data_IF_006457897414
#
_entry.id   IF_006457897414
#
_cell.length_a   1.000
_cell.length_b   1.000
_cell.length_c   1.000
_cell.angle_alpha   90.00
_cell.angle_beta   90.00
_cell.angle_gamma   90.00
#
_symmetry.space_group_name_H-M   'P 1'
#
loop_
_entity.id
_entity.type
_entity.pdbx_description
1 polymer ?
#
# COMPACT_ATOMS: atom_id res chain seq x y z
N UNK A 1 65.82 0.27 -75.82
CA UNK A 1 65.37 -1.37 -75.77
C UNK A 1 65.00 -1.47 -74.76
N UNK A 2 64.84 -1.62 -73.22
CA UNK A 2 64.82 -1.63 -71.92
C UNK A 2 63.60 -1.48 -71.34
N UNK A 3 62.73 -2.60 -71.47
CA UNK A 3 61.60 -2.69 -70.89
C UNK A 3 61.94 -2.65 -69.40
N UNK A 4 60.99 -1.62 -68.07
CA UNK A 4 61.03 -1.90 -66.80
C UNK A 4 59.61 -2.25 -66.41
N UNK A 5 59.73 -3.27 -65.65
CA UNK A 5 58.88 -4.05 -64.96
C UNK A 5 58.23 -3.29 -63.75
N UNK A 6 56.81 -2.64 -63.62
CA UNK A 6 56.34 -2.30 -63.06
C UNK A 6 55.31 -3.06 -62.07
N UNK A 7 55.98 -3.96 -60.82
CA UNK A 7 55.14 -4.44 -60.20
C UNK A 7 53.68 -3.83 -58.92
N UNK A 8 52.94 -4.23 -59.29
CA UNK A 8 51.87 -4.02 -58.90
C UNK A 8 51.86 -4.04 -57.44
N UNK A 9 51.67 -3.05 -56.83
CA UNK A 9 51.80 -3.13 -55.13
C UNK A 9 50.54 -2.89 -54.68
N UNK A 10 50.24 -4.37 -54.39
CA UNK A 10 48.78 -4.63 -53.65
C UNK A 10 48.67 -3.98 -52.12
N UNK A 11 47.76 -2.88 -51.98
CA UNK A 11 47.51 -2.60 -50.19
C UNK A 11 46.38 -3.43 -50.40
N UNK A 12 46.96 -4.29 -48.80
CA UNK A 12 45.98 -4.85 -48.16
C UNK A 12 44.78 -3.56 -47.23
N UNK A 13 44.11 -3.41 -47.99
CA UNK A 13 43.20 -2.71 -46.40
C UNK A 13 42.99 -3.55 -44.99
N UNK A 14 42.92 -3.13 -44.03
CA UNK A 14 42.62 -3.29 -43.13
C UNK A 14 40.88 -3.92 -43.19
N UNK A 15 40.39 -5.25 -42.83
CA UNK A 15 39.00 -5.55 -42.17
C UNK A 15 38.79 -4.90 -40.81
N UNK A 16 38.48 -3.81 -40.70
CA UNK A 16 37.87 -3.43 -39.49
C UNK A 16 36.45 -4.48 -39.22
N UNK A 17 37.42 -5.53 -38.14
CA UNK A 17 36.25 -6.30 -37.26
C UNK A 17 35.31 -5.51 -36.47
N UNK A 18 34.02 -4.82 -37.12
CA UNK A 18 33.16 -4.31 -35.98
C UNK A 18 33.17 -5.33 -35.31
N UNK A 19 33.49 -5.03 -33.90
CA UNK A 19 32.73 -5.62 -32.55
C UNK A 19 31.47 -5.44 -32.64
N UNK A 20 30.36 -6.03 -33.03
CA UNK A 20 29.20 -5.63 -32.42
C UNK A 20 29.09 -5.53 -30.86
N UNK A 21 29.63 -4.78 -30.12
CA UNK A 21 28.87 -4.60 -28.66
C UNK A 21 27.58 -4.89 -28.56
N UNK A 22 27.18 -6.14 -28.37
CA UNK A 22 25.71 -6.25 -28.04
C UNK A 22 25.50 -5.80 -26.42
N UNK A 23 24.95 -4.41 -26.54
CA UNK A 23 24.23 -3.99 -25.36
C UNK A 23 23.68 -5.11 -25.16
N UNK A 24 23.67 -5.22 -23.86
CA UNK A 24 22.72 -5.91 -23.55
C UNK A 24 21.89 -5.04 -22.74
N UNK A 25 20.84 -4.80 -22.84
CA UNK A 25 19.98 -3.50 -21.89
C UNK A 25 19.88 -4.64 -20.60
N UNK A 26 20.16 -3.50 -19.89
CA UNK A 26 20.10 -3.39 -18.47
C UNK A 26 18.72 -4.02 -18.23
N UNK A 27 18.84 -4.86 -17.11
CA UNK A 27 17.22 -5.32 -16.49
C UNK A 27 16.42 -4.23 -16.07
N UNK A 28 15.06 -3.57 -16.58
CA UNK A 28 14.56 -2.78 -16.48
C UNK A 28 14.55 -2.97 -14.73
N UNK A 29 14.75 -1.83 -14.26
CA UNK A 29 14.61 -2.31 -12.69
C UNK A 29 13.18 -1.21 -12.53
N UNK A 30 12.12 -2.46 -12.41
CA UNK A 30 10.84 -2.10 -12.46
C UNK A 30 10.91 -1.23 -11.09
N UNK A 31 10.34 -0.18 -11.16
CA UNK A 31 9.30 0.57 -10.04
C UNK A 31 8.38 0.10 -9.27
N UNK A 32 7.69 -0.47 -8.23
CA UNK A 32 6.20 -0.87 -7.54
C UNK A 32 5.39 -0.07 -8.12
N UNK A 33 4.28 -0.61 -8.95
CA UNK A 33 2.97 0.36 -8.97
C UNK A 33 2.67 0.74 -7.95
N UNK A 34 1.84 1.62 -8.30
CA UNK A 34 0.61 1.66 -7.25
C UNK A 34 -0.26 1.05 -6.56
N UNK A 35 -0.75 0.70 -5.68
CA UNK A 35 -1.41 -0.19 -4.75
C UNK A 35 -2.37 0.28 -4.08
N UNK A 36 -3.72 -0.06 -3.86
CA UNK A 36 -4.60 0.13 -2.67
C UNK A 36 -4.66 -0.91 -1.67
N UNK A 37 -4.48 -0.86 -0.19
CA UNK A 37 -4.37 -2.12 0.53
C UNK A 37 -5.88 -2.57 0.72
N UNK A 38 -5.54 -4.05 0.95
CA UNK A 38 -7.00 -4.73 0.71
C UNK A 38 -7.64 -5.11 -0.54
N UNK A 39 -7.23 -4.73 -1.94
CA UNK A 39 -7.61 -4.51 -3.02
C UNK A 39 -7.17 -5.82 -3.54
N UNK A 40 -7.63 -6.71 -4.65
CA UNK A 40 -7.40 -7.38 -5.63
C UNK A 40 -7.02 -6.68 -6.75
N UNK A 41 -6.24 -7.46 -7.50
CA UNK A 41 -5.84 -7.01 -8.85
C UNK A 41 -7.10 -7.73 -9.71
N UNK A 42 -7.34 -6.78 -11.01
CA UNK A 42 -7.97 -7.46 -12.04
C UNK A 42 -7.84 -8.58 -12.82
N UNK A 43 -8.66 -9.48 -12.80
CA UNK A 43 -8.30 -10.84 -13.44
C UNK A 43 -9.40 -11.16 -14.58
N UNK A 44 -9.10 -11.55 -15.60
CA UNK A 44 -9.52 -11.88 -17.04
C UNK A 44 -10.66 -13.23 -16.33
N UNK A 45 -11.80 -13.46 -16.44
CA UNK A 45 -12.94 -14.04 -16.48
C UNK A 45 -13.67 -13.92 -14.72
N UNK A 46 -12.74 -12.96 -13.98
CA UNK A 46 -13.40 -12.94 -12.77
C UNK A 46 -14.11 -11.80 -12.71
N UNK A 47 -15.64 -11.97 -12.76
CA UNK A 47 -16.83 -11.13 -11.97
C UNK A 47 -16.57 -10.15 -10.97
N UNK A 48 -15.92 -11.08 -10.08
CA UNK A 48 -15.80 -10.49 -8.00
C UNK A 48 -14.32 -10.11 -8.24
N UNK A 49 -14.46 -8.92 -7.53
CA UNK A 49 -13.48 -8.55 -6.90
C UNK A 49 -13.12 -7.97 -5.58
N UNK A 50 -12.04 -7.62 -5.07
CA UNK A 50 -12.15 -6.77 -3.81
C UNK A 50 -11.46 -5.43 -3.95
N UNK A 51 -12.04 -4.19 -3.83
CA UNK A 51 -11.79 -3.32 -4.20
C UNK A 51 -11.34 -2.41 -2.49
N UNK A 52 -11.63 -3.31 -1.43
CA UNK A 52 -10.59 -3.37 -0.23
C UNK A 52 -11.35 -4.25 0.40
N UNK A 53 -10.39 -4.58 1.83
CA UNK A 53 -10.76 -5.14 2.86
C UNK A 53 -9.47 -5.40 3.35
N UNK A 54 -10.47 -4.80 5.04
CA UNK A 54 -9.67 -4.22 5.73
C UNK A 54 -10.29 -4.73 7.30
N UNK A 55 -9.98 -4.20 8.79
CA UNK A 55 -10.43 -4.85 9.96
C UNK A 55 -12.33 -4.41 10.29
N UNK A 56 -12.62 -3.07 9.40
CA UNK A 56 -14.04 -2.79 9.22
C UNK A 56 -14.56 -3.52 8.63
N UNK A 57 -14.47 -3.90 7.20
CA UNK A 57 -15.22 -4.95 7.08
C UNK A 57 -14.38 -5.08 5.03
N UNK A 58 -15.16 -5.15 3.87
CA UNK A 58 -14.59 -5.19 2.95
C UNK A 58 -15.99 -4.50 1.56
N UNK A 59 -15.32 -4.10 0.48
CA UNK A 59 -15.86 -3.46 -0.71
C UNK A 59 -15.58 -4.31 -1.47
N UNK A 60 -16.33 -5.22 -2.44
CA UNK A 60 -16.44 -6.01 -3.43
C UNK A 60 -16.94 -5.08 -4.16
N UNK A 61 -16.16 -5.25 -6.23
CA UNK A 61 -17.48 -4.91 -7.05
C UNK A 61 -17.35 -6.30 -7.77
N UNK A 62 -18.40 -6.23 -8.55
CA UNK A 62 -19.16 -7.42 -9.38
C UNK A 62 -19.37 -6.80 -10.60
N UNK A 63 -18.89 -7.39 -11.52
CA UNK A 63 -19.99 -6.96 -13.09
C UNK A 63 -21.16 -7.96 -12.90
N UNK A 64 -22.29 -7.06 -13.78
CA UNK A 64 -23.78 -7.54 -14.00
C UNK A 64 -23.85 -7.05 -15.21
N UNK A 65 -24.99 -7.76 -15.51
CA UNK A 65 -25.38 -7.80 -17.08
C UNK A 65 -25.86 -6.10 -17.43
N UNK A 66 -24.57 -5.51 -18.05
CA UNK A 66 -24.85 -4.23 -18.74
C UNK A 66 -24.25 -2.59 -17.19
N UNK A 67 -24.13 -3.40 -15.87
CA UNK A 67 -23.51 -2.51 -15.38
C UNK A 67 -22.52 -3.51 -13.57
N UNK A 68 -22.28 -2.42 -13.42
CA UNK A 68 -21.24 -3.05 -12.20
C UNK A 68 -21.64 -2.89 -10.83
N UNK A 69 -22.15 -3.84 -9.56
CA UNK A 69 -22.37 -3.61 -8.65
C UNK A 69 -21.43 -3.65 -7.57
N UNK A 70 -21.81 -2.23 -6.46
CA UNK A 70 -20.26 -2.38 -5.39
C UNK A 70 -21.55 -3.04 -3.60
N UNK A 71 -21.23 -4.13 -3.68
CA UNK A 71 -21.23 -4.39 -2.29
C UNK A 71 -20.06 -3.89 -1.17
N UNK A 72 -20.95 -3.68 0.02
CA UNK A 72 -20.18 -2.76 0.97
C UNK A 72 -20.19 -3.99 2.23
N UNK A 73 -19.89 -4.89 3.05
CA UNK A 73 -19.45 -5.55 3.93
C UNK A 73 -19.05 -5.03 5.13
N UNK A 74 -20.10 -5.02 6.31
CA UNK A 74 -19.34 -4.90 7.69
C UNK A 74 -19.24 -6.57 8.55
N UNK A 75 -17.46 -6.08 8.82
CA UNK A 75 -17.14 -6.95 10.20
C UNK A 75 -17.71 -7.66 10.89
N UNK A 76 -18.23 -6.44 11.70
CA UNK A 76 -19.46 -6.63 12.67
C UNK A 76 -21.16 -6.25 12.20
N UNK A 77 -21.51 -7.38 11.64
CA UNK A 77 -22.89 -7.57 11.14
C UNK A 77 -24.14 -6.68 12.41
N UNK A 78 -24.01 -6.93 13.12
CA UNK A 78 -24.87 -6.56 14.25
C UNK A 78 -24.67 -5.32 14.10
N UNK A 79 -23.79 -4.13 13.90
CA UNK A 79 -23.75 -3.14 13.79
C UNK A 79 -24.59 -2.30 12.95
N UNK A 80 -24.32 -2.96 11.45
CA UNK A 80 -24.33 -2.41 10.14
C UNK A 80 -24.58 -3.21 8.99
N UNK A 81 -25.59 -3.05 8.48
CA UNK A 81 -26.41 -3.94 7.36
C UNK A 81 -25.62 -3.75 6.21
N UNK A 82 -25.57 -4.27 5.14
CA UNK A 82 -24.78 -4.50 4.32
C UNK A 82 -25.00 -3.07 3.27
N UNK A 83 -24.39 -2.63 2.65
CA UNK A 83 -24.63 -2.17 1.57
C UNK A 83 -24.53 -2.17 0.56
N UNK A 84 -25.58 -2.11 -0.46
CA UNK A 84 -25.58 -2.44 -2.28
C UNK A 84 -25.81 -1.10 -3.02
N UNK A 85 -24.78 -0.73 -4.22
CA UNK A 85 -25.72 0.01 -4.86
C UNK A 85 -24.70 -0.08 -6.50
N UNK A 86 -25.05 0.12 -7.22
CA UNK A 86 -24.97 0.45 -8.77
C UNK A 86 -23.19 1.36 -8.72
N UNK A 87 -22.71 1.09 -9.53
CA UNK A 87 -21.17 1.85 -9.90
C UNK A 87 -21.69 2.53 -11.35
N UNK A 88 -21.75 3.64 -11.17
CA UNK A 88 -21.83 4.29 -12.48
C UNK A 88 -20.57 5.08 -12.88
N UNK A 89 -19.40 4.87 -12.16
CA UNK A 89 -17.85 5.43 -13.02
C UNK A 89 -16.82 4.84 -12.59
N UNK A 90 -17.16 3.24 -12.79
CA UNK A 90 -16.08 2.35 -12.88
C UNK A 90 -15.30 2.33 -12.00
N UNK A 91 -15.23 2.04 -10.73
CA UNK A 91 -14.94 2.07 -9.43
C UNK A 91 -13.55 1.04 -9.69
N UNK A 92 -11.96 1.69 -9.74
CA UNK A 92 -10.50 0.95 -9.92
C UNK A 92 -10.25 0.96 -8.19
N UNK A 93 -10.61 1.73 -7.31
CA UNK A 93 -10.03 1.95 -5.89
C UNK A 93 -10.89 2.32 -4.81
N UNK A 94 -10.67 1.41 -3.76
CA UNK A 94 -11.54 2.29 -2.93
C UNK A 94 -11.31 2.01 -1.37
N UNK A 95 -11.74 2.59 -0.38
CA UNK A 95 -11.21 2.60 1.49
C UNK A 95 -12.07 2.42 1.88
N UNK A 96 -12.29 2.31 3.05
CA UNK A 96 -13.35 1.68 3.71
C UNK A 96 -13.14 2.21 5.31
N UNK A 97 -13.68 2.79 5.77
CA UNK A 97 -13.84 3.99 7.05
C UNK A 97 -14.71 3.48 8.37
N UNK A 98 -14.67 3.75 9.23
CA UNK A 98 -15.91 3.38 10.39
C UNK A 98 -16.94 4.53 10.08
N UNK A 99 -16.97 5.29 9.63
CA UNK A 99 -18.07 6.89 9.05
C UNK A 99 -17.98 6.71 7.59
N UNK A 100 -17.98 6.04 6.49
CA UNK A 100 -18.10 5.98 5.32
C UNK A 100 -16.83 5.46 4.39
N UNK A 101 -17.13 5.53 3.05
CA UNK A 101 -16.21 4.85 2.15
C UNK A 101 -15.90 6.18 0.39
N UNK A 102 -14.52 6.12 0.71
CA UNK A 102 -14.23 6.65 -0.20
C UNK A 102 -14.33 6.01 -1.67
N UNK A 103 -14.52 5.99 -2.70
CA UNK A 103 -13.95 5.47 -4.23
C UNK A 103 -13.50 6.43 -5.07
N UNK A 104 -12.32 5.45 -5.79
CA UNK A 104 -12.17 6.25 -7.25
C UNK A 104 -11.88 5.72 -8.48
N UNK A 105 -12.80 6.24 -9.28
CA UNK A 105 -12.33 5.63 -10.92
C UNK A 105 -11.47 6.04 -11.67
N UNK A 106 -10.82 4.97 -12.33
CA UNK A 106 -9.70 5.59 -13.29
C UNK A 106 -10.09 6.52 -14.80
N UNK A 107 -9.88 7.34 -14.78
CA UNK A 107 -10.04 8.39 -16.13
C UNK A 107 -9.82 7.62 -17.27
N UNK A 108 -10.22 8.23 -18.21
CA UNK A 108 -9.87 7.61 -19.77
C UNK A 108 -9.11 8.82 -20.66
N UNK A 109 -8.83 8.63 -21.70
CA UNK A 109 -8.30 10.19 -22.53
C UNK A 109 -9.47 10.92 -22.67
N UNK A 110 -11.50 10.61 -22.88
CA UNK A 110 -12.52 10.99 -22.95
C UNK A 110 -13.34 11.29 -21.56
N UNK A 111 -13.04 10.51 -20.42
CA UNK A 111 -14.24 10.58 -19.41
C UNK A 111 -13.09 10.65 -17.85
N UNK A 112 -13.37 11.92 -17.18
CA UNK A 112 -12.71 12.51 -15.85
C UNK A 112 -12.57 11.35 -14.93
N UNK A 113 -11.91 11.02 -14.28
CA UNK A 113 -11.49 10.22 -12.77
C UNK A 113 -12.59 11.05 -11.76
N UNK A 114 -13.14 10.29 -11.12
CA UNK A 114 -14.12 10.64 -9.88
C UNK A 114 -13.91 10.07 -8.87
N UNK A 115 -14.04 10.93 -7.68
CA UNK A 115 -13.97 10.47 -6.84
C UNK A 115 -15.49 10.39 -5.66
N UNK A 116 -16.17 9.33 -5.26
CA UNK A 116 -17.08 8.96 -4.80
C UNK A 116 -17.61 8.88 -3.70
N UNK A 117 -17.57 9.90 -2.72
CA UNK A 117 -18.07 9.14 -1.21
C UNK A 117 -19.32 8.97 -0.65
N UNK A 118 -19.40 8.09 -0.15
CA UNK A 118 -20.77 7.50 0.36
C UNK A 118 -20.39 6.95 2.07
N UNK A 119 -21.19 8.21 2.88
CA UNK A 119 -21.42 7.51 4.08
C UNK A 119 -22.39 7.34 5.00
N UNK A 120 -21.63 6.66 6.04
CA UNK A 120 -22.51 5.62 6.65
C UNK A 120 -23.91 5.85 7.64
N UNK A 121 -23.34 7.34 8.52
CA UNK A 121 -24.09 7.44 9.43
C UNK A 121 -25.25 9.20 8.75
N UNK A 122 -25.89 8.62 7.87
CA UNK A 122 -26.36 10.19 7.14
C UNK A 122 -27.94 9.89 7.51
N UNK A 123 -27.78 10.56 8.34
CA UNK A 123 -29.02 11.44 8.80
C UNK A 123 -28.67 12.94 7.62
N UNK A 124 -30.45 13.42 7.44
CA UNK A 124 -30.73 14.10 5.91
C UNK A 124 -29.81 15.61 5.83
N UNK A 125 -28.30 15.69 6.28
CA UNK A 125 -27.63 16.41 6.76
C UNK A 125 -26.05 16.14 6.10
N UNK A 126 -25.80 14.98 5.84
CA UNK A 126 -24.46 14.38 4.90
C UNK A 126 -24.86 13.71 3.70
N UNK A 127 -24.81 14.26 2.66
CA UNK A 127 -25.04 13.89 1.30
C UNK A 127 -23.92 12.82 0.84
N UNK A 128 -24.17 11.74 0.59
CA UNK A 128 -23.26 11.71 -0.53
C UNK A 128 -22.66 12.39 -1.44
N UNK A 129 -21.32 12.35 -1.93
CA UNK A 129 -20.76 13.09 -2.74
C UNK A 129 -19.90 12.91 -3.79
N UNK A 130 -19.88 13.51 -5.33
CA UNK A 130 -18.61 13.29 -5.95
C UNK A 130 -18.11 14.15 -6.74
N UNK A 131 -16.65 14.12 -6.93
CA UNK A 131 -16.21 15.33 -7.77
C UNK A 131 -15.42 14.29 -8.62
N UNK A 132 -15.52 15.22 -9.78
CA UNK A 132 -14.74 14.85 -11.18
C UNK A 132 -13.52 15.81 -11.28
N UNK A 133 -12.30 14.81 -11.34
CA UNK A 133 -10.55 15.23 -11.46
C UNK A 133 -10.91 16.28 -13.19
N UNK A 134 -9.77 16.84 -13.47
CA UNK A 134 -9.05 17.01 -14.24
C UNK A 134 -9.19 16.12 -15.22
N UNK A 135 -9.27 16.46 -16.77
CA UNK A 135 -8.84 15.30 -17.68
C UNK A 135 -7.67 15.30 -17.05
N UNK A 136 -6.60 13.76 -17.39
CA UNK A 136 -5.08 13.92 -17.39
C UNK A 136 -5.24 13.89 -15.81
N UNK A 137 -5.80 13.88 -15.31
CA UNK A 137 -5.33 13.71 -13.73
C UNK A 137 -6.37 12.50 -13.51
N UNK A 138 -5.78 11.44 -12.60
CA UNK A 138 -6.37 9.97 -12.50
C UNK A 138 -6.23 9.53 -10.59
N UNK A 139 -7.32 9.64 -10.41
CA UNK A 139 -6.84 8.55 -9.01
C UNK A 139 -6.17 7.08 -8.91
N UNK A 140 -5.13 7.21 -8.50
CA UNK A 140 -4.51 6.29 -8.41
C UNK A 140 -4.70 5.30 -6.41
N UNK A 141 -4.92 6.20 -5.84
CA UNK A 141 -4.94 5.00 -4.40
C UNK A 141 -5.44 6.24 -3.12
N UNK A 142 -6.68 5.63 -2.49
CA UNK A 142 -7.58 6.28 -1.46
C UNK A 142 -7.10 5.68 -0.35
N UNK A 143 -7.68 6.95 1.09
CA UNK A 143 -7.81 6.26 2.37
C UNK A 143 -8.78 7.31 2.72
N UNK A 144 -9.72 6.35 3.65
CA UNK A 144 -10.48 7.11 4.67
C UNK A 144 -9.96 7.29 6.04
N UNK A 145 -10.15 8.27 7.14
CA UNK A 145 -9.92 9.00 8.41
C UNK A 145 -10.90 8.77 8.76
N UNK A 146 -11.02 9.47 10.26
CA UNK A 146 -12.16 9.47 11.30
C UNK A 146 -12.53 11.27 10.31
N UNK A 147 -13.90 11.28 10.12
CA UNK A 147 -14.73 12.67 9.18
C UNK A 147 -13.97 13.00 8.23
N UNK A 148 -12.49 12.19 7.67
CA UNK A 148 -12.01 13.03 6.41
C UNK A 148 -11.60 11.42 5.34
N UNK A 149 -11.23 12.05 3.81
CA UNK A 149 -10.87 11.19 3.29
C UNK A 149 -9.87 11.98 2.50
N UNK A 150 -9.00 10.59 1.89
CA UNK A 150 -7.64 11.45 0.67
C UNK A 150 -7.48 10.37 -0.45
N UNK A 151 -7.27 11.21 -1.20
CA UNK A 151 -6.88 10.57 -2.75
C UNK A 151 -5.31 10.94 -3.01
N UNK A 152 -4.37 10.62 -3.47
CA UNK A 152 -3.65 10.42 -4.79
C UNK A 152 -3.53 10.73 -6.15
N UNK A 153 -3.45 11.86 -6.90
CA UNK A 153 -3.21 11.49 -8.00
C UNK A 153 -2.03 11.29 -9.07
N UNK A 154 -2.51 10.94 -10.21
CA UNK A 154 -1.45 10.94 -10.99
C UNK A 154 -0.72 11.93 -11.35
N UNK A 155 -1.03 12.81 -11.09
CA UNK A 155 -0.01 14.85 -11.44
C UNK A 155 0.68 14.73 -9.79
N UNK A 156 0.52 13.57 -9.25
CA UNK A 156 1.36 14.12 -7.93
C UNK A 156 0.62 14.70 -6.48
N UNK A 157 -0.70 15.03 -6.61
CA UNK A 157 -1.38 15.76 -5.72
C UNK A 157 -1.75 14.86 -4.73
N UNK A 158 -2.10 15.00 -3.33
CA UNK A 158 -2.54 14.41 -2.22
C UNK A 158 -3.75 15.32 -2.27
N UNK A 159 -4.59 14.93 -2.29
CA UNK A 159 -5.94 15.80 -1.62
C UNK A 159 -6.82 15.12 -0.43
N UNK A 160 -7.09 15.98 0.13
CA UNK A 160 -8.33 15.65 1.38
C UNK A 160 -8.68 16.67 1.84
N UNK A 161 -10.41 15.91 1.91
CA UNK A 161 -11.47 16.16 2.30
C UNK A 161 -12.04 16.04 3.14
N UNK A 162 -13.15 16.83 3.79
CA UNK A 162 -13.90 16.28 5.17
C UNK A 162 -15.24 15.80 4.58
N UNK A 163 -15.83 14.87 5.42
CA UNK A 163 -16.92 13.99 4.75
C UNK A 163 -18.14 14.62 4.59
N UNK A 164 -18.15 15.80 4.73
CA UNK A 164 -19.28 16.85 4.05
C UNK A 164 -18.43 17.36 2.72
N UNK A 165 -17.49 17.09 1.97
CA UNK A 165 -16.66 17.00 0.51
C UNK A 165 -16.00 18.41 0.32
N UNK A 166 -15.85 19.00 1.34
CA UNK A 166 -14.97 20.22 1.91
C UNK A 166 -13.72 19.68 1.27
N UNK A 167 -12.89 20.33 0.64
CA UNK A 167 -11.38 19.73 0.25
C UNK A 167 -10.63 20.74 0.87
N UNK A 168 -9.52 20.49 1.46
CA UNK A 168 -8.55 20.77 2.04
C UNK A 168 -7.64 21.81 1.36
N UNK A 169 -6.20 22.31 1.52
CA UNK A 169 -5.41 22.70 0.45
C UNK A 169 -4.52 21.74 -0.16
N UNK A 170 -4.81 21.49 -1.54
CA UNK A 170 -3.80 20.33 -2.10
C UNK A 170 -2.68 20.32 -1.74
N UNK A 171 -1.70 19.56 -1.17
CA UNK A 171 -0.76 19.52 -1.08
C UNK A 171 0.43 18.89 -2.11
N UNK A 172 1.61 18.60 -2.76
CA UNK A 172 2.49 17.75 -3.63
C UNK A 172 2.73 16.46 -2.33
N UNK A 173 2.61 15.14 -3.44
CA UNK A 173 3.33 14.41 -2.48
C UNK A 173 4.62 14.65 -2.87
N UNK A 174 5.89 14.13 -1.69
CA UNK A 174 7.17 13.87 -1.85
C UNK A 174 7.63 13.05 -3.06
N UNK A 175 7.14 12.17 -3.93
CA UNK A 175 7.48 11.26 -4.95
C UNK A 175 6.01 10.83 -5.47
N UNK A 176 6.82 9.60 -6.31
CA UNK A 176 4.99 8.77 -7.16
C UNK A 176 5.22 8.25 -5.85
N UNK A 177 3.31 8.04 -5.33
CA UNK A 177 3.12 7.17 -4.53
C UNK A 177 2.85 5.66 -4.67
N UNK A 178 2.75 4.96 -3.82
CA UNK A 178 3.19 3.20 -3.79
C UNK A 178 1.81 2.70 -2.81
N UNK A 179 1.19 3.96 -1.93
CA UNK A 179 0.38 2.90 -1.26
C UNK A 179 -0.07 4.20 0.26
N UNK A 180 -0.87 4.56 0.40
CA UNK A 180 -1.59 5.08 1.04
C UNK A 180 -2.47 4.42 2.31
N UNK A 181 -2.44 4.83 3.29
CA UNK A 181 -3.45 4.36 4.76
C UNK A 181 -4.08 5.32 5.49
N UNK A 182 -5.03 5.52 6.26
CA UNK A 182 -5.33 6.24 7.25
C UNK A 182 -6.12 5.89 8.29
N UNK A 183 -6.10 6.10 9.79
CA UNK A 183 -6.45 6.07 10.80
C UNK A 183 -6.53 7.22 11.60
N UNK A 184 -7.82 7.57 12.72
CA UNK A 184 -8.32 8.84 13.15
C UNK A 184 -7.89 9.64 12.45
N UNK A 185 -7.04 10.86 12.60
CA UNK A 185 -6.78 12.00 12.39
C UNK A 185 -5.04 11.65 11.46
N UNK A 186 -4.70 10.34 11.40
CA UNK A 186 -3.08 10.23 10.62
C UNK A 186 -3.62 9.71 8.89
N UNK A 187 -3.07 10.11 8.41
CA UNK A 187 -2.73 9.74 7.00
C UNK A 187 -1.11 9.40 6.72
N UNK A 188 -0.69 7.76 6.31
CA UNK A 188 0.44 7.38 6.15
C UNK A 188 0.05 7.32 4.81
N UNK A 189 1.39 7.99 4.02
CA UNK A 189 1.45 8.12 2.22
C UNK A 189 3.27 7.03 2.38
N UNK A 190 2.97 6.16 1.65
CA UNK A 190 4.36 5.53 0.99
C UNK A 190 5.06 5.70 -0.47
N UNK A 191 6.13 6.18 -0.64
CA UNK A 191 5.98 6.51 -2.17
C UNK A 191 7.71 6.14 -2.44
N UNK A 192 8.07 6.16 -3.56
CA UNK A 192 9.14 6.36 -3.97
C UNK A 192 10.16 7.63 -3.72
N UNK A 193 11.35 7.48 -2.99
CA UNK A 193 12.15 8.64 -2.47
C UNK A 193 13.62 8.34 -3.47
N UNK A 194 13.89 7.21 -4.05
CA UNK A 194 14.75 7.71 -5.42
C UNK A 194 14.32 6.72 -6.19
N UNK A 195 15.15 7.18 -7.46
CA UNK A 195 15.01 6.55 -8.76
C UNK A 195 15.77 4.97 -8.71
N UNK A 196 15.36 4.00 -9.01
CA UNK A 196 15.73 2.55 -9.14
C UNK A 196 17.31 2.88 -9.32
N UNK A 197 18.28 2.06 -8.28
CA UNK A 197 19.84 2.04 -8.56
C UNK A 197 20.27 1.37 -9.90
N UNK A 198 21.37 1.83 -10.61
CA UNK A 198 21.52 0.86 -11.57
C UNK A 198 22.06 -0.68 -11.61
N UNK A 199 21.26 -1.66 -12.50
CA UNK A 199 21.10 -3.23 -11.86
C UNK A 199 22.87 -3.95 -11.81
N UNK A 200 23.95 -2.97 -11.68
CA UNK A 200 25.12 -3.76 -11.41
C UNK A 200 24.91 -3.89 -9.84
N UNK A 201 24.35 -3.26 -9.25
CA UNK A 201 24.00 -2.87 -7.74
C UNK A 201 23.02 -3.83 -7.13
N UNK A 202 21.79 -4.62 -8.06
CA UNK A 202 20.89 -5.00 -7.35
C UNK A 202 19.72 -4.32 -7.36
N UNK A 203 18.40 -4.77 -8.13
CA UNK A 203 17.69 -3.27 -8.60
C UNK A 203 17.00 -3.70 -7.33
N UNK A 204 17.46 -2.20 -6.18
CA UNK A 204 16.44 -2.01 -5.27
C UNK A 204 15.54 -0.83 -5.54
N UNK A 205 14.57 -1.08 -4.96
CA UNK A 205 13.96 0.27 -4.75
C UNK A 205 13.96 0.70 -3.54
N UNK A 206 13.65 2.47 -3.25
CA UNK A 206 13.66 3.12 -1.97
C UNK A 206 12.18 3.02 -1.83
N UNK A 207 12.06 2.62 -0.62
CA UNK A 207 10.58 3.26 -0.44
C UNK A 207 10.40 4.10 0.77
N UNK A 208 10.31 5.26 1.09
CA UNK A 208 9.82 6.27 2.01
C UNK A 208 8.44 5.99 2.49
N UNK A 209 8.35 6.56 4.12
CA UNK A 209 6.86 7.12 4.15
C UNK A 209 7.12 8.71 4.80
N UNK A 210 5.62 9.21 4.59
CA UNK A 210 5.25 10.04 5.73
C UNK A 210 4.28 10.24 5.79
N UNK A 211 4.01 10.33 7.23
CA UNK A 211 2.92 10.91 8.14
C UNK A 211 2.54 12.19 8.42
N UNK A 212 1.13 12.13 7.84
CA UNK A 212 0.33 13.62 8.03
C UNK A 212 -0.34 13.35 8.98
N UNK A 213 -1.22 14.07 10.17
CA UNK A 213 -2.09 14.43 10.95
C UNK A 213 -2.92 15.66 10.15
N UNK A 214 -3.92 15.26 9.67
CA UNK A 214 -4.73 15.61 8.77
C UNK A 214 -5.86 17.15 9.31
N UNK A 215 -5.52 16.58 11.08
CA UNK A 215 -6.87 17.08 12.17
C UNK A 215 -8.44 16.60 11.77
N UNK A 216 -8.59 15.72 12.64
CA UNK A 216 -10.14 15.56 12.55
C UNK A 216 -11.20 16.22 13.91
N UNK A 217 -10.72 16.56 14.38
CA UNK A 217 -11.35 16.78 15.64
C UNK A 217 -12.22 18.38 15.45
N UNK A 218 -13.67 18.49 14.78
CA UNK A 218 -13.92 19.62 14.37
C UNK A 218 -14.60 20.57 16.20
N UNK A 219 -13.96 19.86 16.99
CA UNK A 219 -14.46 20.58 18.33
C UNK A 219 -13.18 21.48 18.67
N UNK A 220 -11.37 20.85 17.91
CA UNK A 220 -10.70 21.70 18.05
C UNK A 220 -10.74 23.09 17.49
N UNK A 221 -10.65 23.87 18.16
CA UNK A 221 -10.43 25.72 17.13
C UNK A 221 -8.99 25.85 16.43
N UNK A 222 -8.28 25.06 16.84
CA UNK A 222 -7.31 24.96 15.89
C UNK A 222 -7.27 23.81 14.75
N UNK A 223 -7.83 23.16 15.03
CA UNK A 223 -7.58 22.35 13.94
C UNK A 223 -8.96 22.92 12.66
N UNK A 224 -9.53 23.81 12.72
CA UNK A 224 -9.94 25.01 12.13
C UNK A 224 -9.06 25.68 11.07
N UNK A 225 -7.52 26.20 11.85
CA UNK A 225 -6.88 26.69 10.95
C UNK A 225 -6.26 25.96 10.34
N UNK A 226 -5.53 24.83 10.18
CA UNK A 226 -5.29 23.58 9.42
C UNK A 226 -6.34 23.17 8.25
N UNK A 227 -5.70 24.06 7.20
CA UNK A 227 -6.48 23.97 5.71
C UNK A 227 -5.46 23.02 5.07
N UNK A 228 -3.97 22.53 5.72
CA UNK A 228 -3.10 21.98 5.27
C UNK A 228 -2.78 20.67 6.24
N UNK A 229 -2.80 19.66 5.92
CA UNK A 229 -1.96 18.10 6.50
C UNK A 229 -0.74 18.79 6.80
N UNK A 230 -0.69 18.51 8.03
CA UNK A 230 0.78 18.78 9.14
C UNK A 230 1.80 17.52 8.90
N UNK A 231 2.47 17.53 8.32
CA UNK A 231 3.67 16.71 8.61
C UNK A 231 4.21 15.95 10.24
N UNK A 232 3.81 15.08 10.41
CA UNK A 232 4.74 14.35 11.37
C UNK A 232 5.53 13.34 11.60
N UNK A 233 5.77 12.78 10.98
CA UNK A 233 7.30 12.25 10.59
C UNK A 233 7.14 11.63 9.00
N UNK A 234 8.90 11.49 9.30
CA UNK A 234 9.38 10.85 7.65
C UNK A 234 10.49 10.14 7.94
N UNK A 235 10.47 8.81 6.95
CA UNK A 235 11.48 8.01 7.31
C UNK A 235 11.55 7.22 6.00
N UNK A 236 12.29 6.09 5.95
CA UNK A 236 12.55 4.69 4.76
C UNK A 236 12.24 3.80 5.48
N UNK A 237 11.28 2.95 5.00
CA UNK A 237 10.90 1.83 4.86
C UNK A 237 11.79 0.58 4.78
N UNK A 238 11.84 -0.24 6.04
CA UNK A 238 13.01 -1.18 6.15
C UNK A 238 13.13 -2.47 5.23
N UNK A 239 12.22 -2.66 3.85
CA UNK A 239 12.81 -3.17 3.15
C UNK A 239 14.72 -3.69 2.59
N UNK A 240 14.66 -5.02 2.54
CA UNK A 240 15.33 -5.15 2.85
C UNK A 240 16.01 -5.56 1.35
N UNK A 241 17.34 -4.66 1.55
CA UNK A 241 18.71 -4.96 0.17
C UNK A 241 18.88 -5.65 -0.16
N UNK A 242 18.40 -6.38 -1.38
CA UNK A 242 19.63 -7.80 -1.94
C UNK A 242 19.43 -8.42 -3.33
N UNK A 243 19.47 -9.34 -3.65
CA UNK A 243 19.41 -9.36 -5.06
C UNK A 243 18.11 -10.28 -5.38
N UNK A 244 16.84 -10.41 -4.67
CA UNK A 244 15.65 -10.32 -4.77
C UNK A 244 14.92 -9.27 -4.46
N UNK A 245 13.87 -8.99 -5.62
CA UNK A 245 12.97 -8.06 -5.10
C UNK A 245 11.92 -7.96 -4.28
N UNK A 246 11.62 -6.82 -3.35
CA UNK A 246 11.16 -6.63 -1.95
C UNK A 246 10.27 -5.75 -1.92
N UNK A 247 9.01 -6.38 -2.19
CA UNK A 247 7.84 -5.08 -2.39
C UNK A 247 7.12 -4.77 -1.45
N UNK A 248 6.54 -3.56 -0.88
CA UNK A 248 5.97 -3.63 -0.10
C UNK A 248 4.14 -4.42 -0.42
N UNK A 249 3.52 -5.14 -0.01
CA UNK A 249 2.17 -6.09 0.28
C UNK A 249 1.23 -5.31 0.46
N UNK A 250 1.45 -4.81 1.81
CA UNK A 250 -0.10 -3.81 2.67
C UNK A 250 0.63 -3.13 3.62
N UNK A 251 0.19 -2.26 3.81
CA UNK A 251 0.26 -0.92 4.67
C UNK A 251 -0.69 -0.41 5.43
N UNK A 252 -0.44 -0.19 6.62
CA UNK A 252 -1.97 -0.35 7.41
C UNK A 252 -1.75 0.24 9.05
N UNK A 253 -2.65 0.76 9.47
CA UNK A 253 -2.61 1.07 11.15
C UNK A 253 -3.39 0.11 12.03
N UNK A 254 -3.12 -0.11 13.50
CA UNK A 254 -3.71 -0.91 14.30
C UNK A 254 -4.76 0.25 15.28
N UNK A 255 -5.46 -0.27 16.19
CA UNK A 255 -6.66 0.34 17.00
C UNK A 255 -5.39 1.53 17.98
N UNK A 256 -4.12 1.47 18.38
CA UNK A 256 -3.20 2.35 18.38
C UNK A 256 -2.68 3.77 17.76
N UNK A 257 -3.29 3.63 16.55
CA UNK A 257 -2.74 4.38 15.34
C UNK A 257 -1.26 4.17 15.12
N UNK A 258 -0.69 2.91 15.45
CA UNK A 258 0.58 2.55 14.96
C UNK A 258 0.59 2.29 13.45
N UNK A 259 1.73 2.91 13.04
CA UNK A 259 1.71 1.72 11.31
C UNK A 259 2.62 0.65 11.21
N UNK A 260 1.81 -0.19 10.63
CA UNK A 260 2.38 -1.27 9.88
C UNK A 260 2.95 -1.33 8.96
N UNK A 261 4.11 -2.07 8.60
CA UNK A 261 4.23 -2.56 7.10
C UNK A 261 4.68 -4.34 6.63
N UNK A 262 3.62 -4.36 5.55
CA UNK A 262 4.26 -6.02 5.28
C UNK A 262 4.85 -6.32 4.16
N UNK A 263 5.88 -6.64 4.23
CA UNK A 263 6.36 -7.26 2.73
C UNK A 263 6.51 -8.59 1.98
N UNK A 264 7.04 -8.69 0.98
CA UNK A 264 6.97 -9.63 -0.36
C UNK A 264 8.01 -11.09 0.58
N UNK A 265 8.50 -10.85 1.31
CA UNK A 265 9.21 -11.68 2.21
C UNK A 265 8.43 -12.34 3.71
N UNK A 266 7.44 -11.67 3.63
CA UNK A 266 6.47 -12.46 4.15
C UNK A 266 6.79 -11.66 6.46
N UNK A 267 7.55 -10.39 6.00
CA UNK A 267 7.30 -9.86 7.23
C UNK A 267 6.78 -8.53 7.71
N UNK A 268 6.14 -8.59 8.75
CA UNK A 268 5.26 -7.71 9.38
C UNK A 268 6.39 -6.81 10.55
N UNK A 269 6.16 -5.35 9.73
CA UNK A 269 6.94 -4.42 10.59
C UNK A 269 5.82 -3.55 11.35
N UNK A 270 6.38 -2.92 12.57
CA UNK A 270 5.29 -1.78 13.15
C UNK A 270 6.71 -0.64 13.49
N UNK A 271 6.24 0.52 12.82
CA UNK A 271 6.40 1.98 13.28
C UNK A 271 7.01 1.91 14.63
N UNK A 272 7.93 2.32 15.39
CA UNK A 272 7.99 3.11 16.79
C UNK A 272 7.09 3.97 16.90
N UNK A 273 6.41 3.78 18.38
CA UNK A 273 5.43 4.55 18.28
C UNK A 273 6.39 6.01 19.47
N UNK A 274 7.85 6.05 20.12
CA UNK A 274 8.84 6.40 20.44
C UNK A 274 9.10 7.87 19.52
N UNK A 275 9.60 7.36 18.53
CA UNK A 275 10.79 8.01 17.74
C UNK A 275 9.53 8.05 16.58
N UNK A 276 8.65 7.51 15.99
CA UNK A 276 8.43 7.24 14.79
C UNK A 276 9.21 7.41 13.91
N UNK A 277 10.12 6.94 13.99
CA UNK A 277 11.07 6.75 12.71
C UNK A 277 11.46 4.90 12.39
N UNK A 278 12.00 4.42 13.80
CA UNK A 278 12.60 3.26 14.02
C UNK A 278 11.56 2.11 13.47
N UNK A 279 11.74 1.00 12.88
CA UNK A 279 11.03 -0.25 12.49
C UNK A 279 11.42 -1.41 13.27
N UNK A 280 10.54 -1.96 13.91
CA UNK A 280 10.67 -2.64 14.57
C UNK A 280 9.94 -4.37 13.75
N UNK A 281 10.21 -5.88 13.75
CA UNK A 281 10.10 -6.86 12.97
C UNK A 281 9.14 -7.41 14.08
N UNK A 282 7.86 -7.26 13.64
CA UNK A 282 6.54 -7.91 14.72
C UNK A 282 6.16 -9.58 14.29
N UNK A 283 6.46 -9.87 13.11
CA UNK A 283 6.32 -11.32 12.64
C UNK A 283 7.34 -11.75 11.62
N UNK A 284 7.83 -12.92 11.36
CA UNK A 284 8.29 -13.36 10.01
C UNK A 284 7.67 -14.65 9.87
N UNK A 285 6.87 -14.78 8.85
CA UNK A 285 6.37 -15.97 8.61
C UNK A 285 6.81 -17.16 7.65
N UNK A 286 8.35 -16.86 7.55
CA UNK A 286 9.25 -17.71 7.24
C UNK A 286 9.87 -18.64 8.30
N UNK A 287 10.34 -17.67 9.32
CA UNK A 287 10.98 -18.33 10.71
C UNK A 287 9.90 -18.74 11.68
N UNK A 288 8.69 -18.56 11.57
CA UNK A 288 7.83 -18.62 12.73
C UNK A 288 7.94 -20.23 12.71
N UNK A 289 7.60 -20.92 14.37
CA UNK A 289 7.50 -22.28 14.79
C UNK A 289 6.17 -22.62 14.78
N UNK A 290 5.30 -21.13 14.46
CA UNK A 290 3.45 -21.90 14.09
C UNK A 290 3.72 -22.73 12.79
N UNK A 291 2.85 -23.68 12.76
CA UNK A 291 2.87 -24.49 11.32
C UNK A 291 1.97 -24.04 10.70
N UNK A 292 0.74 -23.15 11.49
CA UNK A 292 -0.70 -22.51 11.05
C UNK A 292 -0.55 -21.52 10.61
N UNK A 293 0.94 -20.27 10.62
CA UNK A 293 1.17 -19.09 10.22
C UNK A 293 2.45 -19.91 8.95
N UNK A 294 3.41 -20.34 9.24
CA UNK A 294 4.49 -20.86 8.69
C UNK A 294 4.37 -21.03 7.05
N UNK A 295 4.78 -20.60 5.86
CA UNK A 295 4.55 -20.39 4.74
C UNK A 295 5.25 -22.06 4.44
N UNK A 296 4.54 -23.09 3.50
CA UNK A 296 4.86 -24.36 3.43
C UNK A 296 5.65 -24.62 1.77
N UNK A 297 5.62 -23.55 1.32
CA UNK A 297 6.12 -22.81 -0.16
C UNK A 297 6.53 -21.75 -0.41
N UNK A 298 7.15 -21.46 -1.91
CA UNK A 298 7.87 -20.41 -2.15
C UNK A 298 5.95 -19.87 -2.82
N UNK A 299 5.28 -20.71 -3.31
CA UNK A 299 3.95 -20.70 -3.75
C UNK A 299 3.42 -19.52 -2.97
N UNK A 300 3.26 -19.41 -1.39
CA UNK A 300 2.23 -19.08 -0.62
C UNK A 300 2.46 -18.00 -0.42
N UNK A 301 1.53 -17.04 0.15
CA UNK A 301 2.05 -15.74 0.47
C UNK A 301 1.01 -15.62 1.72
N UNK A 302 0.99 -14.54 2.61
CA UNK A 302 0.05 -14.01 3.62
C UNK A 302 -0.85 -13.07 2.92
N UNK A 303 -1.89 -12.51 2.84
CA UNK A 303 -2.57 -11.56 2.43
C UNK A 303 -3.22 -11.03 3.79
N UNK A 304 -2.52 -9.76 4.01
CA UNK A 304 -2.63 -9.16 5.46
C UNK A 304 -3.90 -8.51 5.16
N UNK A 305 -4.99 -8.38 6.00
CA UNK A 305 -6.35 -7.53 6.41
C UNK A 305 -6.04 -6.64 7.03
N UNK A 306 -5.20 -6.88 8.33
CA UNK A 306 -5.38 -5.63 9.45
C UNK A 306 -4.83 -6.07 10.40
N UNK A 307 -4.40 -5.64 11.70
CA UNK A 307 -3.17 -5.75 12.67
C UNK A 307 -4.24 -5.41 14.10
N UNK A 308 -4.96 -6.04 15.05
CA UNK A 308 -5.36 -5.14 16.07
C UNK A 308 -5.14 -5.91 17.09
N UNK A 309 -5.10 -5.89 18.55
CA UNK A 309 -4.92 -6.46 19.53
C UNK A 309 -3.85 -7.06 19.66
N UNK A 310 -2.68 -6.88 19.04
CA UNK A 310 -1.51 -7.46 19.39
C UNK A 310 -1.67 -8.87 18.36
N UNK A 311 -2.59 -8.68 17.43
CA UNK A 311 -2.75 -9.66 16.67
C UNK A 311 -2.99 -9.03 15.12
N UNK A 312 -2.36 -10.34 14.15
CA UNK A 312 -2.26 -10.02 12.79
C UNK A 312 -3.38 -10.83 12.14
N UNK A 313 -4.34 -10.03 11.36
CA UNK A 313 -5.73 -11.22 10.76
C UNK A 313 -4.98 -11.21 8.93
N UNK A 314 -4.92 -12.17 9.04
CA UNK A 314 -4.11 -12.40 7.90
C UNK A 314 -5.02 -14.01 6.99
N UNK A 315 -4.96 -13.86 5.31
CA UNK A 315 -5.18 -15.42 5.67
C UNK A 315 -4.16 -15.87 3.93
N UNK A 316 -4.42 -16.86 3.96
CA UNK A 316 -2.92 -17.46 3.14
C UNK A 316 -3.60 -17.93 1.44
N UNK A 317 -2.76 -16.97 0.68
CA UNK A 317 -3.06 -17.37 -0.57
C UNK A 317 -1.99 -18.62 -1.01
N UNK A 318 -2.74 -18.73 -2.45
CA UNK A 318 -1.48 -20.29 -3.44
C UNK A 318 -1.19 -19.54 -4.35
N UNK A 319 -0.54 -18.86 -5.13
CA UNK A 319 0.10 -19.14 -6.38
C UNK A 319 1.09 -18.65 -6.99
N UNK A 320 1.62 -18.92 -8.23
CA UNK A 320 3.03 -18.61 -9.03
C UNK A 320 3.07 -17.07 -9.08
N UNK A 321 2.13 -16.70 -9.75
CA UNK A 321 2.55 -15.16 -9.98
C UNK A 321 1.46 -14.50 -9.03
N UNK A 322 1.88 -12.99 -8.83
CA UNK A 322 1.23 -11.99 -7.70
C UNK A 322 -0.28 -12.08 -7.75
N UNK A 323 -0.82 -11.84 -9.43
CA UNK A 323 -1.94 -12.12 -9.27
C UNK A 323 -3.03 -12.94 -8.52
N UNK A 324 -2.01 -14.35 -8.74
CA UNK A 324 -2.61 -15.63 -8.44
C UNK A 324 -2.64 -15.78 -6.32
N UNK A 325 -2.03 -14.66 -5.61
CA UNK A 325 -1.53 -14.72 -4.25
C UNK A 325 -2.37 -13.99 -4.15
N UNK A 326 -3.83 -13.83 -3.98
CA UNK A 326 -5.00 -13.03 -3.52
C UNK A 326 -5.77 -13.74 -3.37
N UNK A 327 -6.89 -13.29 -2.75
CA UNK A 327 -8.43 -14.06 -2.00
C UNK A 327 -8.98 -13.63 -3.36
N UNK A 328 -9.71 -15.29 -3.66
CA UNK A 328 -10.54 -15.37 -4.98
C UNK A 328 -12.09 -14.85 -3.98
N UNK A 329 -12.19 -15.47 -3.31
CA UNK A 329 -13.62 -15.48 -2.20
C UNK A 329 -12.92 -15.04 -0.49
N UNK A 330 -14.19 -14.36 0.39
CA UNK A 330 -13.65 -13.88 1.19
C UNK A 330 -13.71 -15.37 2.34
N UNK A 331 -12.34 -16.00 2.54
CA UNK A 331 -12.08 -17.02 3.49
C UNK A 331 -12.19 -16.67 4.99
N UNK A 332 -12.14 -17.32 5.59
CA UNK A 332 -11.53 -17.03 7.09
C UNK A 332 -10.59 -16.96 7.18
N UNK A 333 -10.59 -15.36 7.56
CA UNK A 333 -9.41 -14.84 8.14
C UNK A 333 -8.54 -15.64 9.45
N UNK A 334 -7.14 -16.06 9.37
CA UNK A 334 -6.24 -16.29 10.46
C UNK A 334 -5.43 -15.33 11.26
N UNK A 335 -5.87 -15.18 12.76
CA UNK A 335 -5.39 -14.56 14.10
C UNK A 335 -4.31 -15.17 14.34
N UNK A 336 -3.19 -14.37 13.79
CA UNK A 336 -1.85 -14.68 14.39
C UNK A 336 -1.21 -13.67 15.57
N UNK A 337 -1.27 -14.34 16.56
CA UNK A 337 -0.65 -13.17 17.81
C UNK A 337 0.63 -12.70 17.67
N UNK A 338 0.80 -11.62 17.59
CA UNK A 338 2.07 -11.19 17.30
C UNK A 338 3.00 -11.44 18.82
N UNK A 339 4.43 -11.37 18.14
CA UNK A 339 5.50 -11.55 20.01
C UNK A 339 5.50 -10.52 20.56
N UNK A 340 5.04 -9.59 20.63
CA UNK A 340 4.86 -8.44 21.22
C UNK A 340 4.34 -8.33 22.69
N UNK A 341 3.63 -9.04 22.75
CA UNK A 341 3.01 -9.46 24.66
C UNK A 341 2.78 -11.21 25.09
N UNK A 342 3.37 -11.30 24.38
CA UNK A 342 3.33 -13.43 25.26
C UNK A 342 4.36 -14.03 25.50
N UNK A 343 5.83 -12.94 25.16
CA UNK A 343 7.22 -13.54 25.45
C UNK A 343 7.53 -15.18 24.91
N UNK A 344 7.05 -15.63 23.58
CA UNK A 344 6.52 -17.27 23.26
C UNK A 344 7.25 -17.29 22.31
N UNK A 345 7.67 -16.03 21.09
CA UNK A 345 7.96 -16.58 19.87
C UNK A 345 9.34 -16.06 19.61
N UNK A 346 10.29 -15.89 20.21
CA UNK A 346 12.08 -15.57 20.05
C UNK A 346 12.98 -16.66 20.98
N UNK A 347 12.31 -17.84 21.50
CA UNK A 347 13.70 -18.71 21.95
C UNK A 347 14.15 -19.59 20.76
N UNK A 348 15.16 -19.17 20.09
CA UNK A 348 15.78 -19.62 19.84
C UNK A 348 17.53 -19.13 20.48
N UNK A 349 17.91 -19.62 21.59
CA UNK A 349 19.17 -20.18 21.86
C UNK A 349 20.06 -18.70 21.93
N UNK A 350 19.50 -17.44 22.17
CA UNK A 350 20.50 -16.68 22.63
C UNK A 350 20.22 -15.24 23.44
N UNK A 351 20.19 -15.04 24.91
CA UNK A 351 19.43 -13.76 25.83
C UNK A 351 19.53 -12.23 24.87
N UNK A 352 20.14 -12.41 23.51
CA UNK A 352 19.91 -10.62 23.35
C UNK A 352 18.51 -10.17 22.97
N UNK A 353 17.62 -10.85 23.17
CA UNK A 353 16.13 -10.89 22.69
C UNK A 353 15.46 -10.42 23.38
N UNK A 354 15.67 -10.84 25.04
CA UNK A 354 14.69 -10.11 25.84
C UNK A 354 14.60 -8.52 26.19
N UNK A 355 15.98 -7.57 25.73
CA UNK A 355 15.62 -6.53 25.17
C UNK A 355 15.19 -5.56 24.25
N UNK A 356 14.70 -6.33 23.13
CA UNK A 356 13.72 -6.03 21.84
C UNK A 356 12.11 -6.38 22.97
N UNK A 357 11.90 -7.06 23.39
CA UNK A 357 10.80 -7.63 23.72
C UNK A 357 10.16 -6.74 25.04
N UNK A 358 11.46 -6.16 26.35
CA UNK A 358 11.09 -5.11 27.25
C UNK A 358 11.18 -3.98 26.51
N UNK A 359 11.70 -3.51 25.77
CA UNK A 359 11.42 -1.78 24.60
C UNK A 359 10.27 -2.01 24.13
N UNK A 360 9.92 -2.93 24.16
CA UNK A 360 8.10 -2.68 23.31
C UNK A 360 7.23 -2.72 24.32
N UNK A 361 7.25 -3.58 25.48
CA UNK A 361 6.66 -3.82 26.59
C UNK A 361 6.40 -2.63 27.32
N UNK A 362 8.01 -1.62 27.22
CA UNK A 362 7.87 -0.43 27.92
C UNK A 362 7.17 1.03 26.99
N UNK A 363 7.49 0.77 25.72
CA UNK A 363 6.76 1.60 24.61
C UNK A 363 5.06 1.26 24.92
N UNK A 364 4.86 0.14 25.05
CA UNK A 364 3.42 -0.01 25.03
C UNK A 364 2.34 0.55 26.38
N UNK A 365 3.28 0.07 27.56
CA UNK A 365 3.33 0.63 29.20
C UNK A 365 3.19 2.21 29.24
N UNK A 366 3.56 3.12 28.22
CA UNK A 366 4.15 4.48 28.40
C UNK A 366 2.66 5.19 27.93
N UNK A 367 2.42 4.58 26.40
CA UNK A 367 0.80 5.05 25.74
C UNK A 367 -0.46 4.84 26.70
N UNK A 368 -0.55 4.21 27.86
CA UNK A 368 -1.55 3.89 28.55
C UNK A 368 -1.72 5.07 30.38
N UNK A 369 0.12 5.64 30.03
CA UNK A 369 -0.76 6.76 30.74
C UNK A 369 -0.66 8.40 30.86
N UNK A 370 -1.18 8.37 29.04
CA UNK A 370 -1.54 9.54 28.82
C UNK A 370 -2.87 9.92 28.46
N UNK A 371 -3.91 10.56 29.39
CA UNK A 371 -5.45 10.50 29.10
C UNK A 371 -5.80 10.92 28.11
#
# INVERSE_FOLDING_TARGET
>A
SGAVDVASVVREEPTETATRTVIQQAPETLMQDTFQPGATYPREGTKRRFLCWNLVGSITTREEEGYNAVEIEFSDSSTRRPVRFSDNYDFGVASLGATGALFGSQGSKSTPSTLFYKPFDSWAHNPEWSLSLPLHDSVETVAVGHHWCAASTSSGHLRCFRDSGLQLTPILSPGQVVSMSASGSKLAVVYHSAAPMSPNQGATQTLSFVLYDVGSDPSDPLSCVGLVPREVSRGTLPLAKGSEENLLEWVGFDELQRLHAFDSRGRLFVLSPHDMKTWMVTLDTKRTKDDKIRLRSAEESHWIVGVSHGRAMSTVCKGREKVDRQPRTMPKPLLTALPLGSGVLLSNGSGKMSVEINFLQQATSCVQFFP
#
